data_IF_287504445287
#
_entry.id   IF_287504445287
#
_cell.length_a   1.000
_cell.length_b   1.000
_cell.length_c   1.000
_cell.angle_alpha   90.00
_cell.angle_beta   90.00
_cell.angle_gamma   90.00
#
_symmetry.space_group_name_H-M   'P 1'
#
loop_
_entity.id
_entity.type
_entity.pdbx_description
1 polymer ?
#
# COMPACT_ATOMS: atom_id res chain seq x y z
N UNK A 1 -25.09 -41.00 11.03
CA UNK A 1 -24.25 -41.08 10.37
C UNK A 1 -23.79 -39.15 10.23
N UNK A 2 -23.74 -38.59 11.09
CA UNK A 2 -23.20 -36.87 11.71
C UNK A 2 -23.09 -36.48 10.11
N UNK A 3 -23.85 -35.32 9.88
CA UNK A 3 -23.42 -34.27 8.53
C UNK A 3 -22.86 -33.20 9.58
N UNK A 4 -21.68 -32.76 9.59
CA UNK A 4 -20.78 -31.56 10.50
C UNK A 4 -22.02 -30.36 10.35
N UNK A 5 -22.76 -30.12 11.69
CA UNK A 5 -23.56 -28.68 11.10
C UNK A 5 -23.06 -27.66 10.91
N UNK A 6 -21.16 -27.64 11.03
CA UNK A 6 -20.85 -26.28 10.48
C UNK A 6 -20.43 -26.53 8.66
N UNK A 7 -21.33 -27.32 8.31
CA UNK A 7 -20.75 -27.36 6.77
C UNK A 7 -22.18 -26.36 5.80
N UNK A 8 -23.46 -26.36 6.60
CA UNK A 8 -24.41 -25.37 6.28
C UNK A 8 -23.34 -23.73 6.04
N UNK A 9 -22.59 -23.84 7.64
CA UNK A 9 -22.40 -22.43 7.69
C UNK A 9 -21.29 -22.05 6.80
N UNK A 10 -20.44 -23.01 6.92
CA UNK A 10 -19.53 -23.09 5.66
C UNK A 10 -19.72 -22.94 4.21
N UNK A 11 -20.61 -23.05 3.74
CA UNK A 11 -21.11 -22.86 2.78
C UNK A 11 -21.65 -21.69 2.53
N UNK A 12 -22.43 -21.00 3.03
CA UNK A 12 -23.22 -19.72 3.49
C UNK A 12 -21.92 -18.62 3.52
N UNK A 13 -21.16 -19.03 4.71
CA UNK A 13 -20.05 -18.00 4.54
C UNK A 13 -19.06 -17.72 3.25
N UNK A 14 -18.57 -19.00 2.43
CA UNK A 14 -18.37 -18.72 1.38
C UNK A 14 -19.09 -18.15 0.04
N UNK A 15 -20.83 -18.31 -0.05
CA UNK A 15 -21.21 -17.56 -1.04
C UNK A 15 -20.90 -16.39 -0.55
N UNK A 16 -21.58 -15.78 0.67
CA UNK A 16 -21.64 -14.29 1.21
C UNK A 16 -19.93 -14.04 0.83
N UNK A 17 -18.93 -14.54 1.23
CA UNK A 17 -17.31 -14.26 0.62
C UNK A 17 -17.14 -13.85 -0.80
N UNK A 18 -17.60 -14.55 -1.53
CA UNK A 18 -17.79 -14.34 -3.16
C UNK A 18 -18.62 -13.16 -3.61
N UNK A 19 -19.72 -12.88 -3.18
CA UNK A 19 -20.22 -11.46 -3.29
C UNK A 19 -19.53 -10.26 -2.54
N UNK A 20 -19.11 -10.42 -1.02
CA UNK A 20 -18.57 -9.48 -0.66
C UNK A 20 -17.08 -8.98 -1.77
N UNK A 21 -16.52 -10.04 -2.50
CA UNK A 21 -15.07 -9.96 -2.93
C UNK A 21 -15.70 -9.37 -4.30
N UNK A 22 -16.64 -9.50 -4.82
CA UNK A 22 -17.32 -9.13 -6.28
C UNK A 22 -17.23 -7.60 -6.14
N UNK A 23 -17.74 -6.95 -5.02
CA UNK A 23 -17.77 -5.51 -4.75
C UNK A 23 -16.56 -5.17 -4.05
N UNK A 24 -15.21 -5.52 -4.08
CA UNK A 24 -14.09 -5.25 -3.97
C UNK A 24 -13.82 -5.13 -2.19
N UNK A 25 -14.78 -5.59 -1.57
CA UNK A 25 -15.09 -4.82 -0.14
C UNK A 25 -13.73 -5.75 0.62
N UNK A 26 -12.53 -4.94 1.19
CA UNK A 26 -11.43 -6.10 1.93
C UNK A 26 -12.21 -7.10 3.38
N UNK A 27 -11.60 -8.13 3.20
CA UNK A 27 -12.26 -9.17 4.20
C UNK A 27 -10.91 -9.58 5.38
N UNK A 28 -11.47 -9.59 6.62
CA UNK A 28 -10.20 -9.74 7.61
C UNK A 28 -10.69 -11.32 8.13
N UNK A 29 -9.50 -12.20 8.63
CA UNK A 29 -10.18 -13.31 9.51
C UNK A 29 -11.19 -12.95 10.89
N UNK A 30 -10.95 -11.91 11.58
CA UNK A 30 -12.27 -11.50 12.45
C UNK A 30 -13.48 -11.33 11.62
N UNK A 31 -13.28 -10.62 10.55
CA UNK A 31 -14.99 -9.96 9.68
C UNK A 31 -15.53 -11.43 9.64
N UNK A 32 -14.72 -12.63 8.85
CA UNK A 32 -15.03 -13.89 8.66
C UNK A 32 -16.00 -14.62 9.92
N UNK A 33 -14.88 -14.10 10.81
CA UNK A 33 -15.47 -14.97 12.02
C UNK A 33 -16.94 -14.98 12.54
N UNK A 34 -16.97 -13.01 12.35
CA UNK A 34 -18.06 -12.65 12.98
C UNK A 34 -19.32 -13.23 12.33
N UNK A 35 -19.32 -12.98 10.76
CA UNK A 35 -20.36 -13.48 10.10
C UNK A 35 -20.91 -14.74 9.94
N UNK A 36 -19.66 -15.60 10.25
CA UNK A 36 -20.17 -17.23 10.09
C UNK A 36 -20.64 -17.26 11.60
N UNK A 37 -20.54 -16.70 12.85
CA UNK A 37 -21.55 -16.73 13.47
C UNK A 37 -22.59 -16.24 13.55
N UNK A 38 -22.94 -14.74 12.95
CA UNK A 38 -24.19 -14.81 12.03
C UNK A 38 -25.35 -15.58 11.63
N UNK A 39 -24.25 -16.35 11.02
CA UNK A 39 -25.11 -17.38 10.15
C UNK A 39 -25.05 -18.61 10.89
N UNK A 40 -24.24 -19.13 11.66
CA UNK A 40 -24.25 -19.86 12.75
C UNK A 40 -25.76 -20.34 13.69
N UNK A 41 -26.17 -18.90 13.81
CA UNK A 41 -27.44 -18.24 14.76
C UNK A 41 -28.59 -18.58 14.14
N UNK A 42 -28.49 -17.94 12.27
CA UNK A 42 -29.68 -18.11 11.92
C UNK A 42 -29.47 -19.41 11.45
N UNK A 43 -28.91 -20.52 11.11
CA UNK A 43 -29.01 -21.78 11.01
C UNK A 43 -29.32 -22.81 11.91
N UNK A 44 -29.21 -21.97 13.32
CA UNK A 44 -29.98 -22.53 14.99
C UNK A 44 -28.73 -23.68 15.36
N UNK A 45 -27.14 -23.33 14.90
CA UNK A 45 -25.78 -23.91 15.12
C UNK A 45 -25.38 -22.96 16.58
N UNK A 46 -25.98 -23.50 17.68
CA UNK A 46 -25.66 -22.40 18.89
C UNK A 46 -23.84 -22.99 19.59
N UNK A 47 -23.77 -23.87 19.04
CA UNK A 47 -22.50 -24.43 19.60
C UNK A 47 -21.54 -23.70 18.61
N UNK A 48 -21.12 -22.74 17.66
CA UNK A 48 -20.40 -22.93 16.68
C UNK A 48 -19.63 -21.38 17.28
N UNK A 49 -18.28 -21.55 17.23
CA UNK A 49 -17.10 -20.45 18.55
C UNK A 49 -16.46 -19.66 17.33
N UNK A 50 -16.41 -20.26 15.59
CA UNK A 50 -15.94 -19.73 14.92
C UNK A 50 -14.03 -19.71 15.73
N UNK A 51 -13.59 -20.85 16.02
CA UNK A 51 -12.51 -20.87 16.45
C UNK A 51 -11.08 -21.04 15.34
N UNK A 52 -10.06 -20.48 15.67
CA UNK A 52 -8.83 -19.90 14.64
C UNK A 52 -8.95 -20.95 13.50
N UNK A 53 -8.44 -22.11 14.55
CA UNK A 53 -8.43 -24.04 13.86
C UNK A 53 -9.98 -23.77 12.52
N UNK A 54 -11.00 -23.75 12.98
CA UNK A 54 -12.25 -23.86 11.74
C UNK A 54 -11.56 -22.56 11.23
N UNK A 55 -11.73 -21.70 10.72
CA UNK A 55 -11.17 -20.35 9.93
C UNK A 55 -10.09 -20.38 9.18
N UNK A 56 -9.26 -21.30 9.77
CA UNK A 56 -7.57 -21.62 8.77
C UNK A 56 -8.25 -22.70 8.32
N UNK A 57 -8.75 -24.09 8.24
CA UNK A 57 -9.21 -24.98 7.45
C UNK A 57 -10.80 -24.26 6.71
N UNK A 58 -11.24 -23.20 6.81
CA UNK A 58 -12.14 -23.01 5.83
C UNK A 58 -10.95 -21.82 4.66
N UNK A 59 -10.53 -21.18 4.82
CA UNK A 59 -9.94 -20.68 4.00
C UNK A 59 -9.05 -21.45 3.90
N UNK A 60 -8.19 -22.63 3.98
CA UNK A 60 -7.39 -23.80 3.12
C UNK A 60 -8.31 -24.32 2.24
N UNK A 61 -9.93 -25.17 2.59
CA UNK A 61 -11.14 -25.88 1.76
C UNK A 61 -11.11 -25.06 0.65
N UNK A 62 -11.67 -23.53 0.51
CA UNK A 62 -11.74 -22.28 -0.34
C UNK A 62 -10.41 -21.86 -1.32
N UNK A 63 -9.44 -22.03 -0.66
CA UNK A 63 -8.21 -21.65 -1.52
C UNK A 63 -7.71 -19.84 -1.62
N UNK A 64 -8.31 -20.08 -0.23
CA UNK A 64 -8.41 -18.46 0.18
C UNK A 64 -7.38 -17.96 1.09
N UNK A 65 -6.51 -17.21 -0.07
CA UNK A 65 -5.26 -16.25 0.39
C UNK A 65 -5.20 -15.02 1.26
N UNK A 66 -4.30 -14.75 2.04
CA UNK A 66 -4.10 -13.20 2.03
C UNK A 66 -3.51 -12.70 1.27
N UNK A 67 -3.98 -11.38 0.79
CA UNK A 67 -3.23 -10.44 -0.56
C UNK A 67 -2.93 -9.14 0.15
N UNK A 68 -2.09 -8.53 -0.20
CA UNK A 68 -1.98 -6.81 0.14
C UNK A 68 -3.02 -6.32 -0.88
N UNK A 69 -3.81 -5.36 -0.54
CA UNK A 69 -4.67 -5.23 -1.41
C UNK A 69 -4.34 -3.65 -1.78
N UNK A 70 -3.73 -3.59 -2.90
CA UNK A 70 -3.26 -2.21 -4.04
C UNK A 70 -4.40 -1.35 -4.71
N UNK A 71 -4.48 -0.27 -3.09
CA UNK A 71 -6.02 0.49 -3.76
C UNK A 71 -5.82 1.00 -5.02
N UNK A 72 -4.40 0.88 -5.77
CA UNK A 72 -4.60 1.69 -7.33
C UNK A 72 -4.93 1.11 -8.42
N UNK A 73 -4.23 -0.83 -8.12
CA UNK A 73 -4.74 -1.59 -8.94
C UNK A 73 -6.18 -1.32 -9.76
N UNK A 74 -7.12 -1.72 -8.77
CA UNK A 74 -8.62 -1.98 -9.34
C UNK A 74 -9.08 -0.03 -9.75
N UNK A 75 -8.85 0.52 -10.01
CA UNK A 75 -8.60 1.83 -11.26
C UNK A 75 -8.43 1.68 -12.25
N UNK A 76 -7.23 0.90 -12.86
CA UNK A 76 -6.60 1.05 -14.00
C UNK A 76 -7.26 -0.34 -14.67
N UNK A 77 -7.67 0.38 -16.32
CA UNK A 77 -8.24 -0.78 -16.83
C UNK A 77 -6.46 -1.58 -17.75
N UNK A 78 -6.12 -2.53 -17.57
CA UNK A 78 -5.02 -3.17 -17.89
C UNK A 78 -4.64 -3.39 -18.67
N UNK A 79 -5.65 -3.17 -20.11
CA UNK A 79 -5.87 -3.54 -21.48
C UNK A 79 -5.76 -2.19 -22.22
N UNK A 80 -6.04 -0.73 -21.37
CA UNK A 80 -5.79 0.13 -21.94
C UNK A 80 -4.66 0.95 -21.52
N UNK A 81 -3.90 0.26 -20.55
CA UNK A 81 -2.48 0.74 -19.83
C UNK A 81 -1.87 -0.32 -20.64
N UNK A 82 -1.86 -0.81 -21.14
CA UNK A 82 -0.48 -1.98 -21.89
C UNK A 82 -0.94 -1.22 -23.33
N UNK A 83 -1.96 -1.32 -23.86
CA UNK A 83 -1.92 -0.62 -25.38
C UNK A 83 -1.83 0.75 -25.33
N UNK A 84 -1.70 1.49 -24.21
CA UNK A 84 -0.98 3.21 -24.18
C UNK A 84 0.62 3.18 -23.96
N UNK A 85 1.10 2.33 -23.24
CA UNK A 85 2.65 1.38 -22.88
C UNK A 85 3.37 1.27 -24.01
N UNK A 86 2.61 0.49 -24.86
CA UNK A 86 3.27 -0.09 -26.42
C UNK A 86 2.84 1.19 -27.36
N UNK A 87 1.85 1.79 -27.49
CA UNK A 87 1.31 2.79 -28.38
C UNK A 87 2.42 3.98 -27.77
N UNK A 88 1.86 5.23 -26.96
CA UNK A 88 2.22 6.58 -27.06
C UNK A 88 3.66 6.59 -26.22
N UNK A 89 3.58 6.12 -25.39
CA UNK A 89 4.48 5.68 -24.18
C UNK A 89 5.66 5.45 -25.43
N UNK A 90 5.86 4.62 -26.08
CA UNK A 90 7.31 4.25 -26.94
C UNK A 90 7.97 5.33 -27.91
N UNK A 91 6.41 6.34 -28.24
CA UNK A 91 6.13 7.26 -29.48
C UNK A 91 7.62 8.32 -28.44
N UNK A 92 6.74 9.08 -27.52
CA UNK A 92 7.30 9.75 -26.59
C UNK A 92 8.94 9.50 -26.03
N UNK A 93 8.93 8.21 -26.12
CA UNK A 93 10.12 7.59 -25.14
C UNK A 93 11.31 7.41 -26.53
N UNK A 94 11.30 7.52 -27.88
CA UNK A 94 12.03 7.19 -29.20
C UNK A 94 12.34 9.27 -29.05
N UNK A 95 11.37 9.59 -28.83
CA UNK A 95 11.83 11.44 -29.05
C UNK A 95 12.73 11.82 -28.02
N UNK A 96 13.38 11.06 -26.91
CA UNK A 96 14.36 11.57 -25.82
C UNK A 96 15.61 10.57 -25.85
N UNK A 97 16.75 10.75 -26.17
CA UNK A 97 17.66 9.93 -25.07
C UNK A 97 17.49 9.25 -23.99
N UNK A 98 18.30 7.89 -23.49
CA UNK A 98 18.44 7.88 -22.69
C UNK A 98 18.72 8.44 -21.36
N UNK A 99 19.90 8.86 -21.99
CA UNK A 99 20.55 9.65 -20.69
C UNK A 99 19.38 11.02 -20.07
N UNK A 100 17.92 11.59 -20.90
CA UNK A 100 17.67 12.49 -20.68
C UNK A 100 16.22 12.07 -20.39
N UNK A 101 15.73 10.83 -20.33
CA UNK A 101 14.77 10.37 -19.54
C UNK A 101 15.20 9.87 -17.84
N UNK A 102 14.36 10.90 -17.18
CA UNK A 102 14.32 10.25 -15.88
C UNK A 102 13.03 10.20 -14.91
N UNK A 103 13.87 8.76 -14.20
CA UNK A 103 12.48 8.51 -12.97
C UNK A 103 13.05 8.97 -11.77
N UNK A 104 11.69 9.85 -11.17
CA UNK A 104 11.45 10.91 -9.74
C UNK A 104 10.52 9.56 -8.77
N UNK A 105 10.78 9.60 -7.83
CA UNK A 105 10.05 9.45 -7.01
C UNK A 105 10.41 9.61 -5.50
N UNK A 106 9.02 9.90 -4.51
CA UNK A 106 9.78 10.35 -3.08
C UNK A 106 9.61 9.38 -2.05
N UNK A 107 10.48 9.06 -1.06
CA UNK A 107 11.10 8.45 -0.23
C UNK A 107 10.93 9.16 1.60
N UNK A 108 10.71 8.43 1.97
CA UNK A 108 10.33 8.55 3.40
C UNK A 108 11.82 8.22 4.35
N UNK A 109 13.03 9.17 4.52
CA UNK A 109 13.92 8.97 5.47
C UNK A 109 13.46 8.74 6.69
N UNK A 110 13.57 7.70 7.61
CA UNK A 110 13.14 7.49 9.28
C UNK A 110 14.75 8.16 9.89
N UNK A 111 14.98 8.97 10.30
CA UNK A 111 16.45 9.65 10.86
C UNK A 111 15.93 9.56 12.62
N UNK A 112 14.89 8.94 13.05
CA UNK A 112 15.05 8.55 14.51
C UNK A 112 14.51 7.25 14.98
N UNK A 113 14.25 6.07 14.16
CA UNK A 113 13.98 4.88 14.39
C UNK A 113 14.65 4.15 14.85
N UNK A 114 14.35 3.89 16.44
CA UNK A 114 15.05 3.42 16.96
C UNK A 114 14.89 1.75 16.78
N UNK A 115 15.72 0.46 17.08
CA UNK A 115 15.80 -0.52 16.88
C UNK A 115 14.27 -1.29 16.98
N UNK A 116 13.41 -1.70 16.49
CA UNK A 116 12.32 -2.48 16.56
C UNK A 116 12.19 -3.87 17.73
N UNK A 117 13.60 -4.12 18.29
CA UNK A 117 14.24 -5.34 18.97
C UNK A 117 14.97 -5.13 19.83
N UNK A 118 15.21 -5.29 21.42
CA UNK A 118 15.52 -4.88 22.51
C UNK A 118 15.98 -6.50 23.18
N UNK A 119 17.02 -6.52 23.30
CA UNK A 119 17.44 -7.71 24.55
C UNK A 119 17.02 -7.35 25.79
N UNK A 120 16.33 -8.55 25.97
CA UNK A 120 15.14 -8.22 27.38
C UNK A 120 15.70 -9.36 28.56
N UNK A 121 15.59 -8.89 29.92
CA UNK A 121 15.78 -10.43 30.56
C UNK A 121 14.68 -10.99 30.71
N UNK A 122 15.00 -12.47 30.82
CA UNK A 122 13.63 -13.85 30.92
C UNK A 122 12.75 -13.12 31.81
N UNK A 123 11.62 -13.11 31.88
CA UNK A 123 10.17 -13.06 32.53
C UNK A 123 9.86 -11.40 32.54
N UNK A 124 10.63 -10.40 31.87
CA UNK A 124 10.33 -9.31 32.01
C UNK A 124 9.36 -8.91 30.90
N UNK A 125 8.45 -7.94 30.80
CA UNK A 125 7.43 -7.81 29.96
C UNK A 125 8.26 -6.36 28.86
N UNK A 126 9.22 -6.86 27.57
CA UNK A 126 9.49 -6.03 26.74
C UNK A 126 8.61 -4.88 26.22
N UNK A 127 8.32 -3.93 26.87
CA UNK A 127 7.34 -2.70 26.96
C UNK A 127 7.98 -1.55 26.06
N UNK A 128 7.77 -1.94 24.65
CA UNK A 128 8.48 -1.26 23.91
C UNK A 128 8.01 0.72 23.94
N UNK A 129 8.78 1.58 23.99
CA UNK A 129 8.17 2.92 23.57
C UNK A 129 7.44 2.97 22.68
N UNK A 130 7.01 4.11 22.39
CA UNK A 130 5.92 4.75 20.88
C UNK A 130 7.23 4.76 20.14
N UNK A 131 7.15 4.26 18.89
CA UNK A 131 8.86 4.75 18.03
C UNK A 131 8.40 6.24 17.26
N UNK A 132 9.57 6.64 17.64
CA UNK A 132 8.75 8.08 16.92
C UNK A 132 9.10 7.94 15.11
N UNK A 133 7.65 8.46 14.45
CA UNK A 133 7.85 8.08 13.39
C UNK A 133 8.43 9.19 12.26
N UNK A 134 9.32 10.48 13.00
CA UNK A 134 9.77 10.91 12.44
C UNK A 134 10.36 10.60 10.57
N UNK A 135 9.93 11.29 9.95
CA UNK A 135 10.83 11.07 8.56
C UNK A 135 11.04 12.57 7.80
N UNK A 136 11.67 12.51 7.09
CA UNK A 136 12.20 13.84 5.92
C UNK A 136 11.61 12.46 4.46
N UNK A 137 10.87 13.30 3.97
CA UNK A 137 10.56 13.07 2.47
C UNK A 137 11.51 13.66 1.80
N UNK A 138 11.94 12.78 0.92
CA UNK A 138 13.40 13.12 -0.13
C UNK A 138 12.33 12.31 -1.41
N UNK A 139 12.49 13.63 -2.71
CA UNK A 139 12.90 13.24 -3.98
C UNK A 139 13.76 12.96 -4.15
N UNK A 140 14.24 11.52 -4.86
CA UNK A 140 15.22 10.67 -5.55
C UNK A 140 14.79 10.37 -6.86
N UNK A 141 16.12 10.77 -7.92
CA UNK A 141 15.76 11.18 -9.47
C UNK A 141 17.37 10.31 -9.89
N UNK A 142 17.21 10.04 -11.02
CA UNK A 142 17.78 8.69 -11.75
C UNK A 142 17.41 9.31 -13.03
N UNK A 143 18.34 8.71 -14.00
CA UNK A 143 18.23 8.79 -15.54
C UNK A 143 17.96 7.34 -15.96
N UNK A 144 17.63 7.21 -16.92
CA UNK A 144 16.98 5.93 -17.81
C UNK A 144 18.38 5.09 -17.80
N UNK A 145 19.74 5.74 -17.70
CA UNK A 145 21.05 4.47 -18.40
C UNK A 145 21.89 4.49 -17.20
N UNK A 146 21.34 5.10 -15.99
CA UNK A 146 22.14 5.11 -14.65
C UNK A 146 23.36 5.87 -14.72
N UNK A 147 23.71 6.73 -15.45
CA UNK A 147 25.07 7.36 -15.77
C UNK A 147 24.81 8.69 -14.58
N UNK A 148 23.25 9.50 -14.63
CA UNK A 148 22.70 10.50 -13.90
C UNK A 148 22.21 10.23 -13.07
N UNK A 149 22.49 10.99 -11.43
CA UNK A 149 21.57 10.48 -10.11
C UNK A 149 21.81 12.72 -10.13
N UNK A 150 20.45 12.96 -9.58
CA UNK A 150 20.15 14.30 -9.35
C UNK A 150 20.30 14.40 -7.79
N UNK A 151 20.78 15.55 -7.54
CA UNK A 151 20.97 15.55 -5.91
C UNK A 151 19.36 15.82 -5.13
N UNK A 152 19.65 14.81 -3.84
CA UNK A 152 18.30 14.73 -3.11
C UNK A 152 18.17 15.77 -2.66
N UNK A 153 16.77 15.71 -3.27
CA UNK A 153 15.63 17.00 -2.71
C UNK A 153 15.02 16.84 -1.45
N UNK A 154 14.88 17.57 -0.52
CA UNK A 154 14.19 17.40 0.51
C UNK A 154 12.69 18.22 0.75
N UNK A 155 11.90 16.68 0.31
CA UNK A 155 10.19 18.09 0.59
C UNK A 155 9.47 17.89 1.91
N UNK A 156 9.88 19.62 2.54
CA UNK A 156 9.32 19.37 3.31
C UNK A 156 7.41 19.71 3.39
N UNK A 157 6.97 18.79 3.36
CA UNK A 157 5.49 19.53 3.49
C UNK A 157 4.88 20.08 4.78
N UNK A 158 5.06 21.43 4.71
CA UNK A 158 4.43 22.47 6.03
C UNK A 158 3.09 21.96 6.02
N UNK A 159 2.80 21.39 7.11
CA UNK A 159 1.31 21.34 7.60
C UNK A 159 1.45 22.04 8.58
N UNK A 160 0.76 23.11 8.07
CA UNK A 160 0.14 24.88 8.88
C UNK A 160 0.48 24.61 10.20
N UNK A 161 1.40 24.66 11.14
CA UNK A 161 1.39 24.63 12.97
C UNK A 161 2.64 24.57 13.16
N UNK A 162 3.99 25.56 12.54
CA UNK A 162 4.92 26.02 12.94
C UNK A 162 5.21 27.43 13.26
N UNK A 163 5.37 27.56 14.31
CA UNK A 163 5.62 28.98 14.99
C UNK A 163 7.10 28.99 15.38
N UNK A 164 7.72 29.34 14.51
CA UNK A 164 9.21 30.05 14.68
C UNK A 164 9.92 29.83 13.27
N UNK A 165 10.12 30.67 12.02
CA UNK A 165 11.71 31.41 12.07
C UNK A 165 12.07 30.21 11.19
N UNK A 166 11.95 29.25 9.65
CA UNK A 166 12.62 29.31 8.65
C UNK A 166 11.57 29.55 7.77
N UNK A 167 11.81 30.49 6.68
CA UNK A 167 10.73 31.00 5.78
C UNK A 167 11.93 30.49 4.49
N UNK A 168 11.90 29.04 4.26
CA UNK A 168 12.27 28.46 2.75
C UNK A 168 11.24 29.32 2.13
N UNK A 169 11.74 30.03 1.02
CA UNK A 169 11.21 30.80 -0.29
C UNK A 169 11.24 29.47 -1.56
N UNK A 170 9.87 28.83 -0.78
CA UNK A 170 9.34 28.01 -1.97
C UNK A 170 8.89 29.23 -3.34
N UNK A 171 10.05 29.50 -4.62
CA UNK A 171 10.12 30.24 -5.45
C UNK A 171 8.38 29.71 -6.49
N UNK A 172 7.32 30.35 -6.02
CA UNK A 172 6.47 30.93 -6.76
C UNK A 172 6.07 31.02 -8.24
N UNK A 173 7.97 30.48 -8.74
CA UNK A 173 7.67 30.61 -10.22
C UNK A 173 7.53 29.42 -10.93
N UNK A 174 6.84 28.99 -11.60
CA UNK A 174 6.33 28.19 -12.66
C UNK A 174 7.81 27.30 -12.87
N UNK A 175 7.32 25.70 -12.89
CA UNK A 175 8.35 24.72 -13.39
C UNK A 175 8.89 25.66 -15.13
N UNK A 176 9.84 25.96 -14.94
CA UNK A 176 10.64 26.69 -16.28
C UNK A 176 12.24 26.16 -15.83
N UNK A 177 12.42 25.04 -16.01
CA UNK A 177 13.62 24.74 -16.10
C UNK A 177 14.41 25.17 -17.47
N UNK A 178 15.55 25.61 -17.33
CA UNK A 178 16.43 26.29 -18.26
C UNK A 178 16.69 25.83 -19.53
N UNK A 179 16.29 25.81 -20.61
CA UNK A 179 16.40 25.28 -22.20
C UNK A 179 18.20 25.60 -21.92
N UNK A 180 18.63 24.49 -22.54
CA UNK A 180 18.82 24.24 -24.13
C UNK A 180 18.65 22.77 -24.09
N UNK A 181 18.20 21.27 -23.10
CA UNK A 181 17.92 20.11 -23.33
C UNK A 181 16.66 20.03 -22.93
N UNK A 182 15.55 19.83 -23.49
CA UNK A 182 14.33 19.28 -23.01
C UNK A 182 14.70 17.72 -22.41
N UNK A 183 14.55 17.83 -21.26
CA UNK A 183 14.67 16.81 -20.56
C UNK A 183 13.58 16.48 -20.31
N UNK A 184 13.15 14.84 -20.18
CA UNK A 184 12.08 14.35 -19.73
C UNK A 184 11.68 13.74 -18.43
N UNK A 185 10.75 14.64 -17.49
CA UNK A 185 10.98 13.75 -16.26
C UNK A 185 9.72 13.21 -16.00
N UNK A 186 9.39 12.26 -15.34
CA UNK A 186 8.14 11.58 -15.58
C UNK A 186 8.08 12.14 -14.02
N UNK A 187 7.24 12.28 -13.09
CA UNK A 187 6.75 12.66 -12.06
C UNK A 187 5.67 11.85 -11.61
N UNK A 188 5.72 10.42 -11.36
CA UNK A 188 4.67 9.30 -10.49
C UNK A 188 4.38 9.87 -9.17
N UNK A 189 4.08 10.80 -9.38
CA UNK A 189 3.40 11.91 -7.85
C UNK A 189 1.94 10.92 -7.66
N UNK A 190 2.27 10.32 -6.62
CA UNK A 190 0.88 9.36 -5.97
C UNK A 190 1.08 9.95 -4.15
N UNK A 191 0.96 10.79 -3.93
CA UNK A 191 0.77 11.01 -2.42
C UNK A 191 -0.51 10.90 -1.43
N UNK A 192 0.07 9.46 -1.13
CA UNK A 192 -0.69 8.82 -0.48
C UNK A 192 -0.04 9.09 1.27
N UNK A 193 -1.30 9.62 1.74
CA UNK A 193 -0.62 9.58 3.40
C UNK A 193 -1.34 8.53 3.36
N UNK A 194 -1.05 7.31 4.38
CA UNK A 194 -1.33 6.48 4.99
C UNK A 194 -1.42 7.19 6.94
N UNK A 195 -2.38 7.89 6.67
CA UNK A 195 -2.73 7.55 8.58
C UNK A 195 -2.36 6.21 9.07
#
# INVERSE_FOLDING_TARGET
>A
MRRLETEDVDRALFTWFKDARSKNVPLSGPILVEKAKEFAERLGVTSFTGSTGWLDRFKSRHGIVMKRICGESAAVCQETTEGWKDTQLKKILKEFSPDDIFNADETGLFFKCLPNRTLALKGEKGTGGKIPKERITLLVAANMSGTEKLPLLTIVLLNRHFSSGFRIKLNQNALIWPPPKAKLMYLLTQTIRCD
#
